data_IF_530883971336
#
_entry.id   IF_530883971336
#
_cell.length_a   1.000
_cell.length_b   1.000
_cell.length_c   1.000
_cell.angle_alpha   90.00
_cell.angle_beta   90.00
_cell.angle_gamma   90.00
#
_symmetry.space_group_name_H-M   'P 1'
#
loop_
_entity.id
_entity.type
_entity.pdbx_description
1 polymer ?
#
# COMPACT_ATOMS: atom_id res chain seq x y z
N UNK A 1 -53.17 11.05 17.44
CA UNK A 1 -51.09 11.04 17.68
C UNK A 1 -50.80 9.71 17.03
N UNK A 2 -50.21 10.20 15.80
CA UNK A 2 -48.91 9.53 15.40
C UNK A 2 -47.77 10.27 14.37
N UNK A 3 -47.15 11.37 15.01
CA UNK A 3 -46.58 12.02 14.31
C UNK A 3 -45.14 12.13 14.95
N UNK A 4 -43.82 11.21 14.83
CA UNK A 4 -42.78 11.39 15.23
C UNK A 4 -41.87 10.45 14.54
N UNK A 5 -41.40 11.07 13.43
CA UNK A 5 -39.79 11.25 13.14
C UNK A 5 -38.60 9.81 12.88
N UNK A 6 -39.08 9.63 11.45
CA UNK A 6 -38.38 8.83 10.82
C UNK A 6 -37.96 9.45 10.02
N UNK A 7 -36.75 10.34 10.80
CA UNK A 7 -35.76 10.92 9.75
C UNK A 7 -33.92 11.45 10.60
N UNK A 8 -34.13 10.50 11.31
CA UNK A 8 -32.44 10.49 12.32
C UNK A 8 -31.67 9.12 12.12
N UNK A 9 -31.48 8.63 11.26
CA UNK A 9 -30.59 7.50 10.97
C UNK A 9 -30.10 7.21 9.48
N UNK A 10 -29.76 8.39 9.27
CA UNK A 10 -28.77 7.99 7.93
C UNK A 10 -27.28 8.60 7.84
N UNK A 11 -26.72 8.78 8.81
CA UNK A 11 -25.42 9.11 9.04
C UNK A 11 -24.57 9.13 10.23
N UNK A 12 -25.06 7.95 10.82
CA UNK A 12 -24.10 6.97 11.33
C UNK A 12 -23.26 5.90 11.16
N UNK A 13 -22.88 5.59 9.90
CA UNK A 13 -22.41 4.82 9.23
C UNK A 13 -20.75 5.38 8.71
N UNK A 14 -20.14 6.67 9.29
CA UNK A 14 -19.29 6.75 8.84
C UNK A 14 -17.95 7.11 9.74
N UNK A 15 -17.88 5.71 10.37
CA UNK A 15 -16.66 5.89 11.23
C UNK A 15 -16.02 4.68 11.28
N UNK A 16 -15.51 3.68 10.17
CA UNK A 16 -14.78 2.82 10.36
C UNK A 16 -13.90 2.38 9.56
N UNK A 17 -12.50 2.64 9.41
CA UNK A 17 -11.18 2.14 9.23
C UNK A 17 -9.82 2.95 9.85
N UNK A 18 -10.10 4.47 10.75
CA UNK A 18 -8.90 4.80 11.28
C UNK A 18 -7.99 4.12 12.59
N UNK A 19 -8.43 2.62 12.56
CA UNK A 19 -8.78 1.75 13.89
C UNK A 19 -6.29 1.85 13.58
N UNK A 20 -5.58 2.67 14.72
CA UNK A 20 -4.42 2.70 14.88
C UNK A 20 -3.91 3.24 13.92
N UNK A 21 -4.07 4.13 12.83
CA UNK A 21 -2.69 4.62 11.74
C UNK A 21 -2.27 5.63 12.89
N UNK A 22 -0.30 5.36 12.70
CA UNK A 22 0.46 5.92 13.84
C UNK A 22 0.40 7.41 12.62
N UNK A 23 0.35 8.10 13.00
CA UNK A 23 0.40 9.44 12.03
C UNK A 23 1.58 9.85 12.09
N UNK A 24 2.55 9.78 10.65
CA UNK A 24 3.49 10.62 10.32
C UNK A 24 4.20 11.85 10.87
N UNK A 25 4.74 12.24 11.13
CA UNK A 25 5.35 13.24 11.97
C UNK A 25 5.39 14.65 10.66
N UNK A 26 5.65 13.93 9.62
CA UNK A 26 5.39 14.69 7.98
C UNK A 26 3.79 14.51 7.55
N UNK A 27 2.76 15.17 7.34
CA UNK A 27 1.59 14.68 6.50
C UNK A 27 2.11 14.90 4.87
N UNK A 28 2.29 13.65 4.26
CA UNK A 28 2.37 13.73 2.86
C UNK A 28 0.90 13.66 2.21
N UNK A 29 1.05 14.20 1.37
CA UNK A 29 -0.67 14.52 0.18
C UNK A 29 -0.35 13.58 -1.01
N UNK A 30 -1.88 13.44 -1.55
CA UNK A 30 -2.12 12.69 -2.57
C UNK A 30 -2.27 11.14 -2.54
N UNK A 31 -2.14 10.74 -3.44
CA UNK A 31 -2.66 8.85 -3.50
C UNK A 31 -1.00 8.33 -3.32
N UNK A 32 -0.13 8.75 -3.19
CA UNK A 32 1.61 8.62 -3.19
C UNK A 32 1.88 8.48 -1.45
N UNK A 33 0.92 9.74 -0.90
CA UNK A 33 1.24 10.12 0.71
C UNK A 33 0.45 8.98 1.08
N UNK A 34 -0.75 9.01 0.92
CA UNK A 34 -1.83 7.62 1.52
C UNK A 34 -0.77 6.33 1.47
N UNK A 35 -0.34 6.28 0.13
CA UNK A 35 0.29 4.84 0.78
C UNK A 35 1.77 4.51 1.37
N UNK A 36 2.41 5.82 2.12
CA UNK A 36 3.78 6.23 2.24
C UNK A 36 3.07 6.29 3.61
N UNK A 37 2.45 6.71 4.55
CA UNK A 37 1.94 6.85 5.26
C UNK A 37 1.00 5.39 5.78
N UNK A 38 0.20 4.75 5.30
CA UNK A 38 0.02 3.52 5.48
C UNK A 38 1.32 2.56 5.65
N UNK A 39 2.24 2.73 4.95
CA UNK A 39 3.49 2.03 5.01
C UNK A 39 3.98 2.21 6.26
N UNK A 40 4.43 3.64 6.82
CA UNK A 40 5.10 4.00 7.44
C UNK A 40 4.19 3.54 8.78
N UNK A 41 2.89 3.71 8.84
CA UNK A 41 2.05 3.30 10.29
C UNK A 41 2.10 1.45 10.52
N UNK A 42 2.42 0.66 8.92
CA UNK A 42 2.11 -0.63 9.69
C UNK A 42 3.90 -0.78 10.18
N UNK A 43 5.02 -0.19 9.37
CA UNK A 43 6.54 -0.22 9.87
C UNK A 43 6.24 0.38 11.39
N UNK A 44 6.26 1.39 11.61
CA UNK A 44 6.35 1.93 13.22
C UNK A 44 5.21 1.27 14.25
N UNK A 45 4.29 0.41 13.87
CA UNK A 45 3.60 -0.61 14.63
C UNK A 45 4.41 -1.68 15.22
N UNK A 46 5.32 -2.48 13.96
CA UNK A 46 6.21 -3.46 13.63
C UNK A 46 7.90 -3.11 14.05
N UNK A 47 8.11 -1.96 14.36
CA UNK A 47 9.60 -1.55 14.77
C UNK A 47 10.21 -1.72 13.66
N UNK A 48 10.08 -2.07 12.48
CA UNK A 48 10.72 -2.16 11.82
C UNK A 48 11.39 -1.08 10.16
N UNK A 49 11.32 -0.59 10.15
CA UNK A 49 11.81 0.97 9.66
C UNK A 49 13.11 0.93 8.91
N UNK A 50 14.03 0.30 9.71
CA UNK A 50 15.08 0.30 9.22
C UNK A 50 14.91 -0.35 7.72
N UNK A 51 14.66 -1.48 7.93
CA UNK A 51 14.37 -2.91 7.41
C UNK A 51 13.93 -2.35 5.75
N UNK A 52 12.40 -2.01 5.91
CA UNK A 52 11.50 -1.34 5.14
C UNK A 52 12.37 0.00 3.99
N UNK A 53 13.46 0.66 4.88
CA UNK A 53 14.04 1.65 3.86
C UNK A 53 15.24 1.04 2.97
N UNK A 54 16.08 -0.10 3.80
CA UNK A 54 16.96 -0.84 3.33
C UNK A 54 16.09 -1.41 1.61
N UNK A 55 15.16 -2.14 2.37
CA UNK A 55 14.32 -3.07 1.10
C UNK A 55 13.65 -1.75 0.04
N UNK A 56 13.63 -1.17 0.47
CA UNK A 56 12.90 0.10 -0.86
C UNK A 56 13.87 0.33 -1.44
N UNK A 57 14.99 0.82 -1.08
CA UNK A 57 16.39 1.19 -1.81
C UNK A 57 17.24 -0.31 -2.90
N UNK A 58 16.83 -1.13 -2.33
CA UNK A 58 17.14 -2.16 -2.69
C UNK A 58 16.51 -2.76 -4.25
N UNK A 59 14.98 -2.51 -3.81
CA UNK A 59 13.80 -2.94 -4.96
C UNK A 59 14.22 -1.41 -5.94
N UNK A 60 14.40 0.07 -5.65
CA UNK A 60 14.70 0.75 -6.59
C UNK A 60 16.09 0.26 -7.13
N UNK A 61 17.10 -0.24 -6.55
CA UNK A 61 18.12 -0.85 -7.32
C UNK A 61 18.10 -1.43 -8.25
N UNK A 62 16.81 -2.70 -8.54
CA UNK A 62 16.32 -3.98 -9.01
C UNK A 62 15.60 -3.62 -10.28
N UNK A 63 15.00 -2.30 -9.72
CA UNK A 63 13.77 -2.12 -10.93
C UNK A 63 14.96 -0.94 -12.14
N UNK A 64 16.00 -0.91 -11.44
CA UNK A 64 16.89 -0.01 -12.48
C UNK A 64 17.77 -0.98 -12.74
N UNK A 65 18.29 -2.13 -12.73
CA UNK A 65 18.67 -2.76 -13.19
C UNK A 65 18.08 -3.93 -14.26
N UNK A 66 17.00 -4.33 -14.32
CA UNK A 66 15.73 -4.75 -15.16
C UNK A 66 15.02 -4.39 -16.10
N UNK A 67 15.81 -3.98 -16.83
CA UNK A 67 15.04 -2.99 -17.98
C UNK A 67 13.75 -3.94 -18.02
N UNK A 68 13.62 -5.34 -18.51
CA UNK A 68 12.59 -6.18 -18.37
C UNK A 68 11.47 -6.35 -17.57
N UNK A 69 11.69 -5.83 -16.15
CA UNK A 69 10.98 -5.64 -15.20
C UNK A 69 10.04 -4.16 -15.26
N UNK A 70 11.01 -3.13 -15.72
CA UNK A 70 10.05 -2.10 -15.49
C UNK A 70 9.13 -1.97 -17.15
N UNK A 71 9.29 -3.00 -17.96
CA UNK A 71 8.64 -2.58 -19.13
C UNK A 71 7.56 -3.82 -18.79
N UNK A 72 7.60 -4.53 -18.19
CA UNK A 72 6.38 -5.22 -17.70
C UNK A 72 5.31 -4.43 -16.73
N UNK A 73 5.97 -3.76 -15.84
CA UNK A 73 5.31 -3.09 -15.52
C UNK A 73 4.61 -1.77 -15.62
N UNK A 74 5.25 -1.28 -16.62
CA UNK A 74 4.60 -0.26 -17.42
C UNK A 74 3.55 -0.55 -18.40
N UNK A 75 3.76 -1.83 -19.01
CA UNK A 75 3.23 -2.16 -20.02
C UNK A 75 1.62 -2.33 -19.41
N UNK A 76 0.34 -1.90 -19.89
CA UNK A 76 -0.73 -1.90 -19.60
C UNK A 76 -1.39 -3.29 -20.20
N UNK A 77 -0.84 -3.91 -21.18
CA UNK A 77 -2.04 -5.02 -21.53
C UNK A 77 -1.63 -6.13 -20.55
N UNK A 78 -0.87 -6.42 -19.66
CA UNK A 78 -0.65 -7.41 -18.67
C UNK A 78 -1.75 -7.76 -17.33
N UNK A 79 -2.27 -9.03 -17.23
CA UNK A 79 -3.69 -8.79 -16.51
C UNK A 79 -3.35 -8.23 -14.58
N UNK A 80 -3.77 -7.55 -14.59
CA UNK A 80 -3.01 -6.89 -13.24
C UNK A 80 -2.90 -8.01 -12.24
N UNK A 81 -3.91 -9.30 -12.11
CA UNK A 81 -3.95 -10.31 -10.93
C UNK A 81 -2.13 -10.91 -11.75
N UNK A 82 -1.40 -11.08 -12.66
CA UNK A 82 -0.27 -11.23 -13.27
C UNK A 82 0.52 -10.71 -12.80
N UNK A 83 0.64 -9.31 -12.69
CA UNK A 83 1.34 -8.26 -12.28
C UNK A 83 1.51 -8.22 -10.95
N UNK A 84 0.54 -8.66 -9.87
CA UNK A 84 0.59 -8.55 -8.39
C UNK A 84 0.90 -9.83 -7.72
N UNK A 85 0.67 -10.96 -8.57
CA UNK A 85 1.91 -12.41 -8.12
C UNK A 85 3.42 -12.14 -8.62
N UNK A 86 3.42 -11.78 -9.67
CA UNK A 86 5.01 -11.60 -10.61
C UNK A 86 5.88 -10.66 -9.48
N UNK A 87 5.29 -9.53 -8.97
CA UNK A 87 5.85 -8.64 -7.79
C UNK A 87 5.99 -9.22 -6.59
N UNK A 88 5.00 -10.22 -5.98
CA UNK A 88 4.88 -10.49 -4.74
C UNK A 88 6.30 -11.74 -5.24
N UNK A 89 6.49 -12.99 -6.27
CA UNK A 89 7.50 -13.29 -6.38
C UNK A 89 8.43 -12.94 -6.36
N UNK A 90 9.10 -11.72 -7.18
CA UNK A 90 10.02 -10.68 -7.22
C UNK A 90 9.99 -10.38 -5.70
N UNK A 91 9.53 -9.87 -4.53
CA UNK A 91 9.58 -9.49 -3.25
C UNK A 91 10.13 -10.66 -2.58
N UNK A 92 9.41 -12.23 -2.70
CA UNK A 92 10.14 -13.09 -2.09
C UNK A 92 11.17 -13.46 -3.05
N UNK A 93 11.85 -13.37 -3.59
CA UNK A 93 12.88 -13.74 -4.83
C UNK A 93 14.30 -12.55 -4.14
N UNK A 94 14.14 -11.10 -3.80
CA UNK A 94 14.73 -10.73 -3.42
C UNK A 94 14.70 -9.98 -2.04
N UNK A 95 14.10 -11.35 -1.09
CA UNK A 95 13.90 -11.50 0.30
C UNK A 95 13.51 -10.11 1.45
N UNK A 96 12.51 -9.51 0.50
CA UNK A 96 12.15 -8.24 1.29
C UNK A 96 11.26 -8.75 2.78
N UNK A 97 11.20 -7.96 3.32
CA UNK A 97 10.01 -7.92 4.43
C UNK A 97 8.56 -8.32 4.80
N UNK A 98 8.12 -8.93 5.02
CA UNK A 98 6.55 -9.05 5.28
C UNK A 98 6.08 -7.84 5.01
N UNK A 99 5.88 -6.58 5.55
CA UNK A 99 5.56 -5.38 5.37
C UNK A 99 5.77 -4.80 3.55
N UNK A 100 6.99 -4.78 3.45
CA UNK A 100 6.98 -4.42 2.33
C UNK A 100 6.80 -5.26 0.96
N UNK A 101 6.55 -6.93 1.07
CA UNK A 101 6.11 -7.73 0.11
C UNK A 101 4.67 -7.83 -0.04
N UNK A 102 3.94 -7.37 1.41
CA UNK A 102 2.30 -6.88 1.06
C UNK A 102 2.16 -5.64 0.68
N UNK A 103 2.74 -5.10 0.66
CA UNK A 103 2.80 -3.29 -0.10
C UNK A 103 2.94 -3.65 -1.45
N UNK A 104 4.24 -4.32 -2.19
CA UNK A 104 4.21 -4.67 -3.61
C UNK A 104 2.61 -5.10 -4.32
N UNK A 105 2.75 -6.14 -3.39
CA UNK A 105 1.42 -7.22 -4.03
C UNK A 105 0.04 -6.47 -3.96
N UNK A 106 -0.29 -5.93 -2.70
CA UNK A 106 -1.49 -4.79 -2.78
C UNK A 106 -2.32 -3.61 -3.55
N UNK A 107 -0.55 -2.71 -3.33
CA UNK A 107 -1.10 -1.55 -3.79
C UNK A 107 -0.67 -1.19 -5.24
N UNK A 108 0.02 -2.23 -5.81
CA UNK A 108 -0.21 -2.05 -7.76
C UNK A 108 -1.14 -2.46 -7.95
N UNK A 109 -2.60 -2.80 -7.75
CA UNK A 109 -3.39 -3.46 -8.29
C UNK A 109 -4.34 -2.14 -8.01
N UNK A 110 -4.43 -1.40 -7.43
CA UNK A 110 -4.88 -0.43 -6.88
C UNK A 110 -4.58 1.00 -7.96
N UNK A 111 -3.58 1.41 -8.04
CA UNK A 111 -2.28 2.31 -8.88
C UNK A 111 -2.59 2.76 -10.27
N UNK A 112 -3.02 1.38 -11.31
CA UNK A 112 -3.34 0.93 -12.39
C UNK A 112 -5.03 0.63 -12.44
#
# INVERSE_FOLDING_TARGET
>A
MASSKCTTIVRYMSSASSQGMIKPPIKVFGIEGRYATALFSAGSKQKNLETIEKDLTKFQTALKSDEVLKEFVDNPINKRLLKANTLQLAAKKLALSPPSANFLGKYILILI
#
